data_IF_454302146088
#
_entry.id   IF_454302146088
#
_cell.length_a   1.000
_cell.length_b   1.000
_cell.length_c   1.000
_cell.angle_alpha   90.00
_cell.angle_beta   90.00
_cell.angle_gamma   90.00
#
_symmetry.space_group_name_H-M   'P 1'
#
loop_
_entity.id
_entity.type
_entity.pdbx_description
1 polymer ?
#
# COMPACT_ATOMS: atom_id res chain seq x y z
N UNK A 1 6.90 -11.14 -6.67
CA UNK A 1 5.88 -11.66 -6.38
C UNK A 1 5.57 -12.65 -5.60
N UNK A 2 6.64 -13.73 -5.63
CA UNK A 2 6.27 -15.11 -5.01
C UNK A 2 6.83 -15.11 -3.65
N UNK A 3 8.35 -14.44 -3.70
CA UNK A 3 8.89 -13.85 -2.82
C UNK A 3 7.81 -13.62 -0.84
N UNK A 4 7.11 -13.06 -1.65
CA UNK A 4 5.75 -12.32 -0.47
C UNK A 4 5.29 -13.01 0.15
N UNK A 5 4.47 -14.09 -1.12
CA UNK A 5 3.42 -15.30 -0.91
C UNK A 5 4.04 -16.54 -0.01
N UNK A 6 5.61 -16.61 0.21
CA UNK A 6 6.08 -17.84 0.31
C UNK A 6 6.79 -17.03 1.80
N UNK A 7 6.58 -16.16 2.05
CA UNK A 7 6.56 -15.67 3.42
C UNK A 7 5.44 -15.77 4.44
N UNK A 8 4.22 -14.86 3.61
CA UNK A 8 2.71 -15.83 4.19
C UNK A 8 2.67 -17.12 4.58
N UNK A 9 3.35 -17.92 3.66
CA UNK A 9 2.54 -19.29 4.08
C UNK A 9 3.05 -20.12 4.75
N UNK A 10 4.73 -19.35 5.76
CA UNK A 10 5.03 -19.66 6.79
C UNK A 10 4.11 -19.44 8.31
N UNK A 11 3.22 -18.32 7.90
CA UNK A 11 2.35 -18.09 9.09
C UNK A 11 1.17 -18.85 9.11
N UNK A 12 1.00 -20.13 8.24
CA UNK A 12 -0.31 -20.70 8.66
C UNK A 12 0.46 -22.28 9.39
N UNK A 13 -1.11 -22.65 10.44
CA UNK A 13 -2.12 -22.04 10.26
C UNK A 13 -2.50 -20.73 11.45
N UNK A 14 -3.21 -19.67 10.49
CA UNK A 14 -3.07 -18.14 10.82
C UNK A 14 -3.55 -17.90 12.23
N UNK A 15 -4.61 -19.35 13.08
CA UNK A 15 -4.97 -19.47 14.18
C UNK A 15 -4.07 -19.82 15.04
N UNK A 16 -3.07 -20.44 14.81
CA UNK A 16 -1.94 -20.62 15.74
C UNK A 16 -0.99 -19.70 15.85
N UNK A 17 -0.61 -18.63 15.26
CA UNK A 17 -0.07 -17.74 15.34
C UNK A 17 0.09 -16.63 16.78
N UNK A 18 1.38 -15.95 17.08
CA UNK A 18 0.80 -15.11 18.34
C UNK A 18 -0.52 -13.78 18.32
N UNK A 19 -0.94 -13.52 19.05
CA UNK A 19 -2.10 -12.60 19.37
C UNK A 19 -1.56 -11.40 18.36
N UNK A 20 -0.44 -10.81 18.56
CA UNK A 20 0.16 -9.78 17.69
C UNK A 20 -0.07 -9.93 16.38
N UNK A 21 0.44 -10.96 15.24
CA UNK A 21 0.49 -11.55 14.29
C UNK A 21 -1.06 -11.75 13.63
N UNK A 22 -1.68 -11.79 14.85
CA UNK A 22 -3.48 -12.08 14.19
C UNK A 22 -4.24 -10.75 14.54
N UNK A 23 -3.63 -10.18 15.16
CA UNK A 23 -3.95 -8.62 15.25
C UNK A 23 -4.05 -7.65 14.32
N UNK A 24 -2.58 -7.99 13.47
CA UNK A 24 -2.14 -7.17 12.16
C UNK A 24 -3.07 -7.86 11.49
N UNK A 25 -2.97 -9.04 11.08
CA UNK A 25 -4.04 -9.61 9.90
C UNK A 25 -5.45 -9.54 10.30
N UNK A 26 -6.00 -9.39 10.98
CA UNK A 26 -7.46 -9.10 11.07
C UNK A 26 -7.25 -7.42 11.19
N UNK A 27 -6.19 -6.70 11.20
CA UNK A 27 -6.47 -5.11 10.54
C UNK A 27 -6.46 -4.99 9.37
N UNK A 28 -5.53 -5.79 8.94
CA UNK A 28 -5.44 -5.57 7.44
C UNK A 28 -6.89 -6.09 6.47
N UNK A 29 -7.48 -7.43 6.96
CA UNK A 29 -8.47 -7.97 6.53
C UNK A 29 -9.52 -6.75 6.99
N UNK A 30 -10.09 -6.27 7.87
CA UNK A 30 -10.53 -4.32 7.73
C UNK A 30 -10.25 -3.84 7.06
N UNK A 31 -9.26 -3.53 6.88
CA UNK A 31 -8.88 -2.27 5.74
C UNK A 31 -9.12 -2.71 4.59
N UNK A 32 -8.69 -3.59 4.09
CA UNK A 32 -8.68 -3.98 2.36
C UNK A 32 -9.83 -4.71 2.54
N UNK A 33 -10.98 -5.52 2.61
CA UNK A 33 -11.87 -6.03 2.49
C UNK A 33 -11.81 -7.32 2.09
N UNK A 34 -11.09 -8.37 2.83
CA UNK A 34 -10.74 -9.42 2.28
C UNK A 34 -10.21 -10.71 3.63
N UNK A 35 -9.92 -11.77 3.05
CA UNK A 35 -10.08 -12.82 4.87
C UNK A 35 -8.95 -13.95 3.84
N UNK A 36 -7.70 -13.96 5.13
CA UNK A 36 -7.08 -15.31 5.14
C UNK A 36 -6.02 -14.30 4.07
N UNK A 37 -4.23 -14.63 4.11
CA UNK A 37 -3.64 -14.16 3.50
C UNK A 37 -3.30 -14.56 2.36
N UNK A 38 -3.10 -16.12 2.15
CA UNK A 38 -2.97 -16.64 0.72
C UNK A 38 -4.15 -17.05 -0.12
N UNK A 39 -4.46 -18.14 0.72
CA UNK A 39 -5.37 -18.98 0.28
C UNK A 39 -6.84 -18.42 0.57
N UNK A 40 -7.07 -18.11 1.18
CA UNK A 40 -8.78 -17.75 2.10
C UNK A 40 -9.24 -17.39 3.19
N UNK A 41 -10.55 -17.50 3.29
CA UNK A 41 -11.06 -18.00 4.69
C UNK A 41 -10.56 -19.56 5.77
N UNK A 42 -10.29 -20.25 4.92
CA UNK A 42 -10.08 -21.41 5.37
C UNK A 42 -8.78 -21.68 5.96
N UNK A 43 -7.72 -20.69 6.08
CA UNK A 43 -6.75 -20.55 6.64
C UNK A 43 -7.39 -20.72 8.69
N UNK A 44 -8.28 -20.03 8.53
CA UNK A 44 -8.89 -19.57 9.85
C UNK A 44 -9.54 -20.94 10.46
N UNK A 45 -9.22 -21.35 11.46
CA UNK A 45 -9.97 -22.31 11.83
C UNK A 45 -10.94 -22.17 12.63
N UNK A 46 -11.56 -20.46 13.42
CA UNK A 46 -12.71 -19.82 13.28
C UNK A 46 -12.66 -18.92 12.97
N UNK A 47 -13.79 -18.68 12.16
CA UNK A 47 -13.53 -17.23 10.84
C UNK A 47 -13.30 -16.13 11.86
N UNK A 48 -12.90 -15.25 12.06
CA UNK A 48 -12.50 -13.68 13.02
C UNK A 48 -13.45 -12.80 12.40
N UNK A 49 -14.14 -12.04 13.08
CA UNK A 49 -15.15 -10.79 12.95
C UNK A 49 -14.61 -9.44 12.04
N UNK A 50 -13.26 -9.80 11.75
CA UNK A 50 -12.42 -9.26 10.70
C UNK A 50 -12.49 -9.66 9.30
N UNK A 51 -13.11 -10.75 8.96
CA UNK A 51 -13.52 -11.27 7.59
C UNK A 51 -14.93 -10.97 7.12
N UNK A 52 -15.77 -10.44 8.24
CA UNK A 52 -17.11 -10.93 7.82
C UNK A 52 -17.62 -9.41 6.66
N UNK A 53 -18.47 -9.36 6.27
CA UNK A 53 -18.74 -8.32 5.22
C UNK A 53 -20.23 -8.31 5.33
N UNK A 54 -20.62 -7.15 4.42
CA UNK A 54 -22.42 -7.35 4.92
C UNK A 54 -22.54 -7.32 3.13
N UNK A 55 -23.05 -8.22 2.85
CA UNK A 55 -23.57 -8.73 1.23
C UNK A 55 -24.79 -7.94 1.09
N UNK A 56 -24.00 -7.01 0.58
CA UNK A 56 -25.11 -5.73 -0.35
C UNK A 56 -24.97 -6.58 -1.90
N UNK A 57 -25.87 -5.79 -2.93
CA UNK A 57 -26.04 -6.76 -4.05
C UNK A 57 -24.69 -6.15 -5.14
N UNK A 58 -24.15 -4.70 -4.38
CA UNK A 58 -23.05 -4.46 -5.33
C UNK A 58 -21.68 -5.01 -4.99
N UNK A 59 -21.66 -6.01 -3.53
CA UNK A 59 -20.49 -6.81 -3.12
C UNK A 59 -20.15 -8.29 -3.20
N UNK A 60 -21.68 -8.76 -3.87
CA UNK A 60 -21.80 -10.45 -3.70
C UNK A 60 -20.87 -11.27 -4.51
N UNK A 61 -19.87 -10.52 -5.13
CA UNK A 61 -18.52 -11.20 -5.86
C UNK A 61 -17.74 -11.30 -4.82
N UNK A 62 -17.55 -10.46 -4.42
CA UNK A 62 -16.38 -10.31 -3.00
C UNK A 62 -17.06 -10.90 -1.47
N UNK A 63 -18.10 -10.77 -1.52
CA UNK A 63 -18.99 -11.53 -0.49
C UNK A 63 -19.95 -12.44 -0.04
N UNK A 64 -19.37 -13.63 0.68
CA UNK A 64 -20.09 -14.81 0.32
C UNK A 64 -20.43 -15.07 1.52
N UNK A 65 -21.89 -15.11 2.05
CA UNK A 65 -22.70 -15.68 3.52
C UNK A 65 -22.13 -14.84 4.48
N UNK A 66 -22.10 -13.96 3.97
CA UNK A 66 -21.51 -12.88 5.06
C UNK A 66 -19.88 -12.67 5.26
N UNK A 67 -18.79 -13.58 4.57
CA UNK A 67 -17.89 -13.75 4.87
C UNK A 67 -16.64 -13.03 3.44
N UNK A 68 -15.84 -12.35 3.30
CA UNK A 68 -15.26 -12.08 2.29
C UNK A 68 -14.33 -13.55 1.91
N UNK A 69 -14.54 -13.68 0.17
CA UNK A 69 -14.25 -14.96 -0.42
C UNK A 69 -12.23 -14.34 -1.01
N UNK A 70 -11.97 -13.12 -0.93
CA UNK A 70 -10.91 -12.79 -1.63
C UNK A 70 -9.98 -13.13 -0.58
N UNK A 71 -8.50 -13.49 -0.96
CA UNK A 71 -7.37 -13.48 0.40
C UNK A 71 -6.93 -12.03 -0.23
N UNK A 72 -6.46 -11.83 1.51
CA UNK A 72 -5.49 -10.26 0.98
C UNK A 72 -4.27 -10.40 0.15
N UNK A 73 -3.51 -10.83 -0.19
CA UNK A 73 -2.45 -10.99 -0.72
C UNK A 73 -2.83 -10.18 -2.31
N UNK A 74 -4.14 -11.20 -2.81
CA UNK A 74 -4.33 -10.53 -4.22
C UNK A 74 -5.07 -9.63 -4.17
N UNK A 75 -6.96 -9.20 -3.22
CA UNK A 75 -6.70 -7.38 -2.49
C UNK A 75 -5.24 -6.57 -3.03
N UNK A 76 -4.48 -6.80 -1.88
CA UNK A 76 -3.29 -6.16 -1.83
C UNK A 76 -2.24 -5.61 -3.53
N UNK A 77 -2.36 -7.03 -3.90
CA UNK A 77 -1.68 -6.81 -5.05
C UNK A 77 -2.56 -6.12 -6.43
N UNK A 78 -3.57 -6.05 -6.24
CA UNK A 78 -4.53 -5.22 -7.08
C UNK A 78 -5.07 -4.28 -6.81
N UNK A 79 -5.01 -3.54 -5.75
CA UNK A 79 -4.66 -2.16 -5.08
C UNK A 79 -3.77 -1.68 -5.49
N UNK A 80 -2.66 -1.84 -4.93
CA UNK A 80 -1.43 -1.59 -5.52
C UNK A 80 -0.85 -1.27 -6.77
N UNK A 81 -1.49 -2.12 -7.91
CA UNK A 81 -1.33 -1.66 -9.23
C UNK A 81 -2.32 -1.01 -10.04
N UNK A 82 -3.55 -0.66 -8.91
CA UNK A 82 -4.31 0.16 -9.32
C UNK A 82 -3.83 2.00 -8.97
N UNK A 83 -3.11 1.94 -8.00
CA UNK A 83 -2.98 2.85 -7.18
C UNK A 83 -1.33 3.48 -8.01
N UNK A 84 -0.19 2.53 -8.40
CA UNK A 84 0.95 2.88 -8.96
C UNK A 84 1.05 3.66 -10.07
N UNK A 85 0.01 3.44 -11.16
CA UNK A 85 -0.16 4.41 -11.69
C UNK A 85 -0.51 6.50 -11.88
N UNK A 86 -0.86 6.08 -10.36
CA UNK A 86 -1.32 7.21 -9.81
C UNK A 86 0.06 8.08 -9.43
N UNK A 87 0.70 7.15 -8.15
CA UNK A 87 2.06 7.45 -7.85
C UNK A 87 2.93 7.73 -8.99
N UNK A 88 3.41 7.05 -9.79
CA UNK A 88 4.43 7.15 -11.02
C UNK A 88 4.02 8.82 -11.59
N UNK A 89 2.66 9.35 -11.17
CA UNK A 89 2.44 10.47 -11.91
C UNK A 89 2.79 11.48 -10.79
N UNK A 90 2.27 11.41 -9.59
CA UNK A 90 2.83 12.39 -8.43
C UNK A 90 4.94 12.40 -8.33
N UNK A 91 5.32 11.59 -8.42
CA UNK A 91 6.91 11.55 -8.83
C UNK A 91 7.41 11.90 -9.51
N UNK A 92 6.73 11.96 -10.87
CA UNK A 92 7.26 12.59 -11.86
C UNK A 92 7.33 14.08 -11.74
N UNK A 93 5.58 14.49 -11.27
CA UNK A 93 5.89 16.13 -11.29
C UNK A 93 6.45 16.39 -9.90
N UNK A 94 6.84 15.57 -8.76
CA UNK A 94 7.82 16.14 -7.99
C UNK A 94 9.68 15.86 -8.53
N UNK A 95 9.72 15.71 -9.11
CA UNK A 95 11.12 15.27 -9.91
C UNK A 95 11.20 16.62 -10.64
N UNK A 96 10.05 17.38 -11.24
CA UNK A 96 10.58 18.43 -12.07
C UNK A 96 10.20 19.49 -11.62
N UNK A 97 9.57 19.19 -10.13
CA UNK A 97 9.67 20.19 -9.23
C UNK A 97 11.15 21.13 -8.94
N UNK A 98 11.84 19.56 -8.36
CA UNK A 98 13.34 19.56 -7.58
C UNK A 98 13.90 20.12 -8.82
N UNK A 99 13.76 19.54 -10.21
CA UNK A 99 14.62 20.22 -11.04
C UNK A 99 14.67 21.73 -11.06
N UNK A 100 13.98 22.32 -11.43
CA UNK A 100 13.14 23.96 -10.77
C UNK A 100 13.73 23.84 -10.03
N UNK A 101 13.87 23.70 -8.76
CA UNK A 101 14.17 23.90 -7.42
C UNK A 101 15.80 24.45 -7.72
N UNK A 102 16.31 23.57 -8.48
CA UNK A 102 17.77 23.79 -8.40
C UNK A 102 18.47 24.43 -9.28
N UNK A 103 17.66 24.19 -10.55
CA UNK A 103 17.96 25.26 -11.46
C UNK A 103 17.54 26.97 -10.75
N UNK A 104 16.93 27.59 -10.45
CA UNK A 104 16.42 28.59 -9.78
C UNK A 104 17.65 28.98 -8.89
N UNK A 105 17.77 27.90 -7.36
CA UNK A 105 18.85 28.29 -6.37
C UNK A 105 20.08 28.68 -7.08
N UNK A 106 20.67 27.72 -8.39
CA UNK A 106 22.15 28.05 -8.99
C UNK A 106 21.94 29.71 -9.90
N UNK A 107 20.29 29.94 -10.57
CA UNK A 107 20.88 31.47 -10.59
C UNK A 107 21.11 32.52 -9.55
N UNK A 108 20.03 32.08 -9.06
CA UNK A 108 19.59 33.26 -7.79
C UNK A 108 21.04 33.58 -7.08
N UNK A 109 22.05 32.55 -6.70
CA UNK A 109 23.36 32.02 -6.41
C UNK A 109 24.49 33.37 -7.40
N UNK A 110 24.43 33.09 -8.68
CA UNK A 110 24.93 33.39 -9.24
C UNK A 110 24.42 34.77 -9.57
N UNK A 111 23.24 35.31 -9.30
CA UNK A 111 22.99 36.89 -9.10
C UNK A 111 23.68 37.57 -8.04
N UNK A 112 23.49 36.81 -6.68
CA UNK A 112 23.90 37.24 -5.64
C UNK A 112 25.40 37.50 -5.87
N UNK A 113 26.38 36.46 -6.32
CA UNK A 113 27.93 36.59 -5.92
C UNK A 113 28.40 37.63 -7.45
N UNK A 114 26.94 38.32 -8.58
CA UNK A 114 27.85 39.81 -9.36
C UNK A 114 27.05 41.03 -8.44
N UNK A 115 26.52 41.26 -7.35
CA UNK A 115 26.11 42.12 -7.20
C UNK A 115 27.22 42.34 -5.93
N UNK A 116 27.74 41.43 -5.51
CA UNK A 116 29.23 41.92 -4.79
C UNK A 116 30.59 41.91 -5.35
N UNK A 117 30.05 42.12 -6.79
CA UNK A 117 31.79 41.97 -7.33
C UNK A 117 32.37 43.46 -7.31
N UNK A 118 33.67 43.44 -7.88
CA UNK A 118 34.29 44.51 -7.37
C UNK A 118 33.61 45.87 -8.10
N UNK A 119 33.22 46.70 -7.33
CA UNK A 119 32.88 48.42 -7.48
C UNK A 119 34.75 49.08 -7.70
N UNK A 120 34.72 48.54 -9.23
CA UNK A 120 36.03 49.26 -9.44
C UNK A 120 36.09 50.99 -9.30
N UNK A 121 37.07 51.22 -8.51
CA UNK A 121 37.42 52.54 -8.50
C UNK A 121 38.99 52.85 -8.53
#
# INVERSE_FOLDING_TARGET
KDSILTEFKKLQPLSSQPASVIQDVENMQRTLQCCGLTDGPQEWTAIPDSCRCNATATNQDSCNAGVYKLPCYTRMINWMQSNLQVALGIAFGVAVLLIFGMAFSMVLFCQLGRKDGPTTA
#
